data_IF_588910318194
#
_entry.id   IF_588910318194
#
_cell.length_a   1.000
_cell.length_b   1.000
_cell.length_c   1.000
_cell.angle_alpha   90.00
_cell.angle_beta   90.00
_cell.angle_gamma   90.00
#
_symmetry.space_group_name_H-M   'P 1'
#
loop_
_entity.id
_entity.type
_entity.pdbx_description
1 polymer ?
#
# COMPACT_ATOMS: atom_id res chain seq x y z
N UNK A 1 -10.89 11.52 6.79
CA UNK A 1 -9.70 10.79 5.87
C UNK A 1 -9.77 11.03 4.43
N UNK A 2 -8.64 11.52 3.74
CA UNK A 2 -8.62 11.37 2.43
C UNK A 2 -8.27 9.99 1.66
N UNK A 3 -8.22 9.16 0.59
CA UNK A 3 -7.64 8.46 0.24
C UNK A 3 -7.46 8.33 -1.38
N UNK A 4 -6.40 8.31 -1.97
CA UNK A 4 -5.79 7.54 -3.00
C UNK A 4 -4.91 6.71 -3.85
N UNK A 5 -6.15 6.00 -4.65
CA UNK A 5 -5.72 4.72 -5.03
C UNK A 5 -4.47 4.62 -5.98
N UNK A 6 -3.52 3.72 -6.12
CA UNK A 6 -2.37 4.19 -6.77
C UNK A 6 -2.32 3.00 -7.66
N UNK A 7 -1.80 3.43 -9.08
CA UNK A 7 -1.97 2.09 -9.99
C UNK A 7 -0.99 2.81 -10.54
N UNK A 8 -0.18 1.39 -11.53
CA UNK A 8 1.16 1.94 -11.91
C UNK A 8 0.85 0.83 -13.64
N UNK A 9 0.41 1.20 -14.40
CA UNK A 9 0.27 0.63 -16.13
C UNK A 9 -1.01 -0.12 -15.88
N UNK A 10 -2.00 0.28 -14.84
CA UNK A 10 -3.28 -0.78 -14.56
C UNK A 10 -3.30 -1.17 -13.56
N UNK A 11 -2.66 -1.81 -12.68
CA UNK A 11 -2.44 -3.05 -11.92
C UNK A 11 -2.32 -2.12 -10.84
N UNK A 12 -3.15 -2.38 -9.61
CA UNK A 12 -3.30 -1.70 -8.25
C UNK A 12 -2.29 -1.75 -7.36
N UNK A 13 -1.36 -0.95 -7.03
CA UNK A 13 -0.23 -0.80 -6.54
C UNK A 13 -0.38 -0.66 -4.72
N UNK A 14 -1.18 0.20 -4.42
CA UNK A 14 -1.79 0.19 -2.86
C UNK A 14 -2.43 1.67 -2.72
N UNK A 15 -2.67 1.92 -1.62
CA UNK A 15 -3.16 3.17 -1.12
C UNK A 15 -2.25 4.23 -0.34
N UNK A 16 -2.60 5.49 -0.49
CA UNK A 16 -1.79 6.87 0.13
C UNK A 16 -3.27 7.21 0.80
N UNK A 17 -2.58 7.55 2.16
CA UNK A 17 -3.89 7.73 3.25
C UNK A 17 -3.55 9.24 4.04
N UNK A 18 -4.24 10.40 3.33
CA UNK A 18 -4.11 11.54 4.42
C UNK A 18 -4.70 11.47 5.70
N UNK A 19 -3.96 11.59 6.56
CA UNK A 19 -4.95 11.32 8.03
C UNK A 19 -5.08 12.94 8.41
N UNK A 20 -5.94 12.97 9.47
CA UNK A 20 -6.91 14.28 9.88
C UNK A 20 -5.34 15.06 10.65
N UNK A 21 -4.77 14.60 11.28
CA UNK A 21 -2.90 15.36 11.67
C UNK A 21 -2.62 15.95 10.48
N UNK A 22 -2.88 15.59 9.23
CA UNK A 22 -1.98 15.79 7.95
C UNK A 22 -0.93 14.73 7.74
N UNK A 23 -0.37 13.88 8.58
CA UNK A 23 0.79 13.15 8.43
C UNK A 23 0.25 11.96 7.28
N UNK A 24 0.91 11.51 6.20
CA UNK A 24 0.55 10.54 5.01
C UNK A 24 1.25 9.10 5.68
N UNK A 25 0.42 8.14 5.26
CA UNK A 25 0.69 6.97 5.18
C UNK A 25 0.64 6.29 3.83
N UNK A 26 1.19 5.18 3.09
CA UNK A 26 1.25 4.43 2.19
C UNK A 26 1.02 3.07 2.47
N UNK A 27 0.06 2.13 1.41
CA UNK A 27 -0.08 0.85 2.31
C UNK A 27 -0.56 -0.11 0.71
N UNK A 28 0.88 -0.75 0.70
CA UNK A 28 0.72 -1.76 -0.58
C UNK A 28 -0.25 -2.24 -0.29
N UNK A 29 -0.95 -2.85 -1.83
CA UNK A 29 -2.05 -3.66 -1.89
C UNK A 29 -1.17 -5.48 -1.60
N UNK A 30 -2.08 -6.49 -1.39
CA UNK A 30 -1.93 -7.71 -0.90
C UNK A 30 -1.31 -7.70 -2.49
N UNK A 31 -1.71 -7.67 -3.45
CA UNK A 31 -1.92 -8.46 -4.67
C UNK A 31 -0.54 -8.06 -5.24
N UNK A 32 -0.05 -6.76 -4.80
CA UNK A 32 0.83 -6.25 -5.65
C UNK A 32 1.90 -6.59 -4.95
N UNK A 33 2.18 -7.32 -3.70
CA UNK A 33 2.85 -7.18 -2.88
C UNK A 33 3.71 -9.13 -2.89
N UNK A 34 2.69 -9.92 -3.51
CA UNK A 34 2.67 -11.43 -3.46
C UNK A 34 2.82 -11.41 -5.37
N UNK A 35 3.12 -10.35 -5.82
CA UNK A 35 3.37 -10.62 -7.24
C UNK A 35 4.85 -11.34 -7.72
N UNK A 36 4.77 -11.65 -8.46
CA UNK A 36 6.21 -11.97 -8.67
C UNK A 36 7.24 -11.28 -9.78
N UNK A 37 6.75 -10.23 -10.11
CA UNK A 37 7.34 -8.96 -11.02
C UNK A 37 7.19 -7.82 -10.68
N UNK A 38 6.50 -8.07 -8.85
CA UNK A 38 6.42 -6.44 -7.86
C UNK A 38 7.83 -5.81 -8.06
N UNK A 39 7.22 -4.51 -7.69
CA UNK A 39 8.33 -3.35 -7.21
C UNK A 39 8.23 -2.49 -6.58
N UNK A 40 8.94 -2.03 -5.59
CA UNK A 40 8.66 -0.82 -4.73
C UNK A 40 8.15 0.64 -5.18
N UNK A 41 7.53 1.24 -4.55
CA UNK A 41 7.09 2.73 -5.68
C UNK A 41 8.11 3.51 -5.22
N UNK A 42 8.85 3.31 -4.53
CA UNK A 42 10.30 4.02 -4.04
C UNK A 42 11.48 3.08 -3.40
N UNK A 43 12.62 3.28 -3.49
CA UNK A 43 13.67 2.92 -2.69
C UNK A 43 13.58 3.30 -1.29
N UNK A 44 12.71 4.19 -1.19
CA UNK A 44 12.72 4.92 0.16
C UNK A 44 11.24 3.97 0.96
N UNK A 45 10.34 3.52 0.42
CA UNK A 45 9.57 2.84 0.32
C UNK A 45 9.58 1.30 0.36
N UNK A 46 10.11 0.96 1.60
CA UNK A 46 10.37 -0.60 0.78
C UNK A 46 8.92 -1.39 1.10
N UNK A 47 9.17 -2.29 0.08
CA UNK A 47 8.13 -3.60 0.40
C UNK A 47 7.43 -4.20 1.49
N UNK A 48 6.25 -4.17 1.71
CA UNK A 48 5.89 -4.74 2.88
C UNK A 48 4.04 -5.42 3.01
N UNK A 49 3.83 -6.43 3.47
CA UNK A 49 2.76 -6.74 3.42
C UNK A 49 1.94 -5.92 4.43
N UNK A 50 0.71 -5.32 4.28
CA UNK A 50 -0.28 -5.06 4.78
C UNK A 50 -0.48 -5.53 5.97
N UNK A 51 -0.68 -4.94 7.11
CA UNK A 51 -0.73 -5.46 8.62
C UNK A 51 -2.19 -6.15 8.60
N UNK A 52 -2.39 -7.32 8.24
CA UNK A 52 -3.79 -8.12 8.28
C UNK A 52 -3.86 -7.82 9.96
N UNK A 53 -4.84 -7.67 10.66
CA UNK A 53 -5.85 -7.81 11.53
C UNK A 53 -5.29 -9.51 12.18
N UNK A 54 -5.09 -9.95 13.02
CA UNK A 54 -5.14 -10.92 13.64
C UNK A 54 -6.80 -11.03 12.91
N UNK A 55 -6.36 -12.54 12.75
CA UNK A 55 -8.03 -12.98 12.33
C UNK A 55 -8.96 -13.26 13.90
N UNK A 56 -9.79 -13.03 14.28
CA UNK A 56 -10.95 -13.38 15.52
C UNK A 56 -10.29 -14.94 15.76
N UNK A 57 -9.90 -15.36 16.78
CA UNK A 57 -9.91 -16.98 16.98
C UNK A 57 -11.36 -17.51 17.47
#
# INVERSE_FOLDING_TARGET
MQELITYMNGELVGTLKKHKNGAHTFQYDKSWVTNVNTRPLSLSLKLQLPLSLPMPL
#
